data_IF_337284134545
#
_entry.id   IF_337284134545
#
_cell.length_a   1.000
_cell.length_b   1.000
_cell.length_c   1.000
_cell.angle_alpha   90.00
_cell.angle_beta   90.00
_cell.angle_gamma   90.00
#
_symmetry.space_group_name_H-M   'P 1'
#
loop_
_entity.id
_entity.type
_entity.pdbx_description
1 polymer ?
#
# COMPACT_ATOMS: atom_id res chain seq x y z
N UNK A 1 -15.28 25.31 -7.09
CA UNK A 1 -15.25 25.24 -7.87
C UNK A 1 -14.18 24.49 -8.74
N UNK A 2 -13.92 23.52 -8.61
CA UNK A 2 -12.87 22.19 -8.57
C UNK A 2 -11.84 23.20 -9.84
N UNK A 3 -10.65 23.18 -9.44
CA UNK A 3 -10.01 23.86 -10.60
C UNK A 3 -9.80 23.04 -12.00
N UNK A 4 -10.10 23.68 -13.14
CA UNK A 4 -9.91 23.06 -14.28
C UNK A 4 -8.59 21.83 -14.32
N UNK A 5 -7.68 21.61 -13.71
CA UNK A 5 -6.74 20.67 -14.07
C UNK A 5 -7.12 19.32 -13.37
N UNK A 6 -8.39 19.47 -12.01
CA UNK A 6 -8.39 18.35 -11.41
C UNK A 6 -9.33 17.55 -12.05
N UNK A 7 -10.50 18.36 -13.20
CA UNK A 7 -11.38 17.68 -14.14
C UNK A 7 -10.77 16.59 -15.28
N UNK A 8 -9.74 17.47 -15.60
CA UNK A 8 -8.56 16.67 -16.03
C UNK A 8 -8.08 15.29 -15.92
N UNK A 9 -7.48 15.94 -14.77
CA UNK A 9 -6.86 14.53 -13.88
C UNK A 9 -8.46 13.36 -13.62
N UNK A 10 -9.15 13.55 -13.01
CA UNK A 10 -9.84 12.23 -13.34
C UNK A 10 -10.24 11.96 -14.53
N UNK A 11 -10.67 12.76 -15.64
CA UNK A 11 -10.90 12.22 -16.88
C UNK A 11 -9.34 11.03 -17.63
N UNK A 12 -8.71 11.56 -17.28
CA UNK A 12 -7.22 10.47 -17.47
C UNK A 12 -6.84 9.41 -16.73
N UNK A 13 -7.72 9.61 -15.25
CA UNK A 13 -7.31 8.43 -14.94
C UNK A 13 -8.53 7.29 -14.83
N UNK A 14 -9.54 7.90 -15.15
CA UNK A 14 -10.66 6.95 -15.90
C UNK A 14 -10.03 5.94 -17.45
N UNK A 15 -9.64 7.05 -18.29
CA UNK A 15 -8.81 6.89 -19.52
C UNK A 15 -8.13 5.75 -19.71
N UNK A 16 -7.07 5.73 -18.61
CA UNK A 16 -5.86 5.09 -18.14
C UNK A 16 -6.30 3.48 -18.05
N UNK A 17 -7.48 4.07 -16.62
CA UNK A 17 -7.91 2.30 -16.23
C UNK A 17 -8.46 1.50 -17.41
N UNK A 18 -9.53 2.06 -18.35
CA UNK A 18 -10.11 1.53 -19.74
C UNK A 18 -8.98 0.64 -20.38
N UNK A 19 -7.87 1.96 -20.62
CA UNK A 19 -6.69 1.43 -21.39
C UNK A 19 -6.16 0.41 -20.95
N UNK A 20 -5.69 0.59 -20.05
CA UNK A 20 -4.64 -0.73 -19.21
C UNK A 20 -5.90 -2.12 -19.24
N UNK A 21 -6.78 -1.78 -18.94
CA UNK A 21 -7.64 -3.53 -19.00
C UNK A 21 -7.70 -3.94 -19.94
N UNK A 22 -7.70 -3.10 -21.01
CA UNK A 22 -7.79 -3.82 -22.52
C UNK A 22 -6.87 -4.31 -23.01
N UNK A 23 -5.14 -3.55 -22.44
CA UNK A 23 -3.77 -4.09 -22.72
C UNK A 23 -3.86 -5.30 -21.98
N UNK A 24 -4.11 -5.17 -20.70
CA UNK A 24 -4.07 -6.44 -20.15
C UNK A 24 -4.70 -7.59 -20.50
N UNK A 25 -6.27 -7.55 -20.96
CA UNK A 25 -6.96 -8.35 -21.20
C UNK A 25 -5.89 -8.47 -22.84
N UNK A 26 -5.32 -8.28 -23.59
CA UNK A 26 -4.38 -8.50 -24.79
C UNK A 26 -3.13 -9.43 -24.36
N UNK A 27 -2.65 -9.09 -23.11
CA UNK A 27 -1.65 -9.63 -22.85
C UNK A 27 -2.35 -11.13 -21.98
N UNK A 28 -3.12 -11.15 -21.19
CA UNK A 28 -3.84 -12.48 -21.44
C UNK A 28 -4.31 -13.19 -21.81
N UNK A 29 -4.00 -13.21 -23.13
CA UNK A 29 -4.29 -14.17 -24.58
C UNK A 29 -3.16 -14.11 -24.78
N UNK A 30 -1.99 -14.08 -24.66
CA UNK A 30 -0.75 -14.44 -24.93
C UNK A 30 -0.11 -15.18 -23.79
N UNK A 31 -0.10 -14.63 -23.17
CA UNK A 31 0.57 -15.13 -21.64
C UNK A 31 0.34 -14.68 -20.34
N UNK A 32 -0.57 -16.18 -19.55
CA UNK A 32 -1.33 -16.00 -17.78
C UNK A 32 -0.42 -15.94 -16.82
N UNK A 33 0.62 -15.24 -16.86
CA UNK A 33 1.58 -15.29 -15.82
C UNK A 33 0.13 -14.23 -14.43
N UNK A 34 0.89 -15.42 -13.69
CA UNK A 34 0.25 -15.12 -12.21
C UNK A 34 -0.27 -13.60 -11.57
N UNK A 35 0.27 -12.86 -11.86
CA UNK A 35 0.51 -11.48 -11.53
C UNK A 35 -0.74 -10.51 -12.69
N UNK A 36 -0.37 -10.61 -13.49
CA UNK A 36 -1.61 -10.12 -14.25
C UNK A 36 -2.65 -10.87 -14.55
N UNK A 37 -2.81 -11.83 -13.87
CA UNK A 37 -4.41 -12.56 -13.89
C UNK A 37 -4.79 -11.70 -12.43
N UNK A 38 -4.11 -11.77 -11.28
CA UNK A 38 -4.50 -11.03 -9.76
C UNK A 38 -4.98 -9.69 -10.34
N UNK A 39 -4.19 -8.74 -11.23
CA UNK A 39 -4.18 -7.40 -11.19
C UNK A 39 -5.46 -7.54 -12.08
N UNK A 40 -5.69 -8.19 -12.58
CA UNK A 40 -6.86 -7.97 -13.82
C UNK A 40 -8.16 -8.39 -12.90
N UNK A 41 -8.43 -9.46 -11.67
CA UNK A 41 -9.16 -9.71 -11.23
C UNK A 41 -9.61 -8.73 -10.22
N UNK A 42 -8.37 -7.69 -9.71
CA UNK A 42 -8.99 -6.25 -9.01
C UNK A 42 -9.37 -5.56 -9.58
N UNK A 43 -8.95 -5.18 -10.99
CA UNK A 43 -9.09 -4.05 -11.55
C UNK A 43 -10.79 -4.37 -12.34
N UNK A 44 -11.81 -5.64 -12.41
CA UNK A 44 -12.21 -5.76 -12.66
C UNK A 44 -13.60 -6.29 -11.50
N UNK A 45 -13.00 -5.78 -9.78
CA UNK A 45 -14.00 -5.75 -9.48
C UNK A 45 -14.65 -4.36 -9.13
N UNK A 46 -15.58 -4.54 -8.18
CA UNK A 46 -16.34 -3.52 -7.98
C UNK A 46 -16.31 -2.26 -7.21
N UNK A 47 -14.98 -2.46 -6.40
CA UNK A 47 -14.35 -1.51 -6.02
C UNK A 47 -13.11 -0.72 -6.91
N UNK A 48 -13.14 0.30 -6.51
CA UNK A 48 -12.35 1.43 -7.51
C UNK A 48 -11.12 1.01 -7.25
N UNK A 49 -10.05 0.42 -7.57
CA UNK A 49 -8.66 0.98 -7.35
C UNK A 49 -7.62 1.61 -8.40
N UNK A 50 -7.11 2.87 -7.42
CA UNK A 50 -6.73 4.05 -8.07
C UNK A 50 -5.04 3.51 -8.27
N UNK A 51 -5.35 3.77 -9.28
CA UNK A 51 -3.89 2.84 -10.24
C UNK A 51 -3.04 3.83 -10.64
N UNK A 52 -3.24 5.76 -10.20
CA UNK A 52 -2.47 6.64 -10.21
C UNK A 52 -2.27 7.23 -8.65
N UNK A 53 -1.46 8.00 -8.34
CA UNK A 53 -0.93 8.59 -7.37
C UNK A 53 -2.52 9.85 -7.08
N UNK A 54 -3.13 9.86 -5.93
CA UNK A 54 -4.27 10.92 -6.71
C UNK A 54 -4.05 12.15 -6.25
N UNK A 55 -2.72 12.67 -5.72
CA UNK A 55 -1.97 13.70 -4.77
C UNK A 55 -0.56 13.76 -5.97
N UNK A 56 -0.22 15.13 -6.27
CA UNK A 56 0.63 15.67 -7.53
C UNK A 56 1.50 14.92 -6.18
N UNK A 57 2.84 14.10 -7.11
CA UNK A 57 4.12 13.44 -6.87
C UNK A 57 5.14 14.72 -6.41
N UNK A 58 5.42 15.48 -5.20
CA UNK A 58 6.00 15.95 -4.66
C UNK A 58 8.35 15.42 -5.34
N UNK A 59 9.07 16.11 -5.53
CA UNK A 59 10.20 16.87 -5.36
C UNK A 59 11.29 16.17 -4.60
N UNK A 60 10.36 16.51 -3.10
CA UNK A 60 11.46 16.74 -2.08
C UNK A 60 10.28 17.02 -1.03
N UNK A 61 10.30 16.40 0.36
CA UNK A 61 9.84 16.77 1.40
C UNK A 61 9.38 18.13 1.79
N UNK A 62 10.95 18.69 1.31
CA UNK A 62 11.11 19.94 1.45
C UNK A 62 11.13 21.18 0.50
N UNK A 63 10.68 20.56 -0.73
CA UNK A 63 10.15 21.38 -1.67
C UNK A 63 8.71 21.64 -2.22
N UNK A 64 7.77 22.38 -1.94
CA UNK A 64 6.31 22.39 -2.42
C UNK A 64 6.35 22.48 -3.71
N UNK A 65 7.12 21.66 -5.08
CA UNK A 65 7.30 21.20 -6.11
C UNK A 65 6.85 19.85 -6.37
N UNK A 66 5.91 19.82 -7.52
CA UNK A 66 5.46 18.62 -7.77
C UNK A 66 5.04 18.16 -9.39
N UNK A 67 5.27 17.22 -9.54
CA UNK A 67 4.69 16.56 -11.18
C UNK A 67 3.15 16.04 -10.65
N UNK A 68 1.75 16.49 -11.93
CA UNK A 68 0.60 16.04 -11.43
C UNK A 68 0.54 14.74 -11.27
N UNK A 69 1.35 13.83 -12.24
CA UNK A 69 1.15 12.14 -12.27
C UNK A 69 2.07 11.47 -12.60
N UNK A 70 1.88 10.14 -12.28
CA UNK A 70 3.23 9.51 -12.78
C UNK A 70 2.66 7.93 -13.45
N UNK A 71 2.71 7.14 -14.19
CA UNK A 71 2.52 5.70 -14.44
C UNK A 71 3.65 4.77 -14.25
N UNK A 72 4.17 4.75 -12.63
CA UNK A 72 5.35 3.78 -12.77
C UNK A 72 6.57 4.53 -13.25
N UNK A 73 7.35 3.85 -13.83
CA UNK A 73 8.69 4.10 -15.18
C UNK A 73 8.45 4.54 -16.46
N UNK A 74 6.96 4.38 -17.07
CA UNK A 74 6.55 4.77 -18.27
C UNK A 74 6.17 5.99 -18.71
N UNK A 75 5.89 6.91 -17.87
CA UNK A 75 4.95 8.44 -18.20
C UNK A 75 4.85 8.82 -17.12
N UNK A 76 5.21 10.41 -17.34
CA UNK A 76 4.86 11.60 -16.28
C UNK A 76 4.01 12.28 -16.31
N UNK A 77 2.78 12.39 -16.36
CA UNK A 77 1.82 13.81 -17.03
C UNK A 77 1.93 15.46 -16.17
N UNK A 78 2.05 16.51 -16.73
CA UNK A 78 1.02 17.79 -16.44
C UNK A 78 -0.19 17.70 -16.97
N UNK A 79 -1.17 18.21 -16.21
CA UNK A 79 -2.12 18.52 -16.57
C UNK A 79 -2.58 19.85 -16.78
N UNK A 80 -2.84 20.49 -18.54
CA UNK A 80 -3.00 22.18 -18.08
C UNK A 80 -4.47 22.45 -18.92
N UNK A 81 -4.76 23.81 -18.26
CA UNK A 81 -6.06 23.87 -18.88
C UNK A 81 -6.26 24.70 -20.15
N UNK A 82 -5.33 24.71 -20.66
CA UNK A 82 -4.88 25.12 -22.12
C UNK A 82 -3.61 24.92 -22.88
N UNK A 83 -3.60 24.95 -23.72
CA UNK A 83 -2.57 24.36 -24.44
C UNK A 83 -1.09 25.29 -24.39
N UNK A 84 -1.79 26.68 -24.54
CA UNK A 84 -0.73 27.95 -23.87
C UNK A 84 0.32 27.26 -22.50
N UNK A 85 -0.06 26.57 -21.79
CA UNK A 85 0.43 26.34 -20.96
C UNK A 85 1.39 25.46 -21.28
N UNK A 86 1.46 24.61 -22.01
CA UNK A 86 2.23 23.41 -22.53
C UNK A 86 4.15 23.83 -22.66
N UNK A 87 4.48 25.11 -22.78
CA UNK A 87 5.77 25.51 -22.88
C UNK A 87 6.27 25.29 -21.56
N UNK A 88 5.38 26.55 -20.77
CA UNK A 88 5.46 26.44 -19.27
C UNK A 88 5.61 24.95 -19.10
N UNK A 89 4.74 24.03 -19.11
CA UNK A 89 4.73 22.78 -18.53
C UNK A 89 6.44 21.78 -18.70
N UNK A 90 7.01 22.41 -20.18
CA UNK A 90 8.01 21.88 -20.43
C UNK A 90 8.95 22.32 -19.44
N UNK A 91 9.24 23.94 -19.57
CA UNK A 91 10.34 24.52 -18.80
C UNK A 91 10.21 24.05 -17.47
N UNK A 92 9.24 23.80 -16.68
CA UNK A 92 9.52 22.83 -15.29
C UNK A 92 9.47 21.76 -15.19
N UNK A 93 9.41 20.45 -16.13
CA UNK A 93 9.70 19.67 -16.18
C UNK A 93 11.47 19.64 -16.00
N UNK A 94 11.73 19.94 -16.85
CA UNK A 94 13.52 20.30 -16.80
C UNK A 94 14.15 21.11 -16.09
N UNK A 95 13.41 22.29 -15.16
CA UNK A 95 13.90 22.72 -13.97
C UNK A 95 13.75 22.56 -13.12
N UNK A 96 12.25 22.33 -12.53
CA UNK A 96 11.39 22.17 -11.09
C UNK A 96 11.45 20.42 -10.29
N UNK A 97 11.12 19.71 -11.41
CA UNK A 97 10.72 17.93 -11.47
C UNK A 97 11.40 17.24 -12.53
N UNK A 98 12.88 17.43 -12.73
CA UNK A 98 13.71 16.61 -13.50
C UNK A 98 14.37 15.53 -12.75
N UNK A 99 13.97 15.34 -11.68
CA UNK A 99 14.49 14.55 -10.72
C UNK A 99 13.32 13.20 -10.28
N UNK A 100 11.95 13.21 -10.46
CA UNK A 100 10.53 12.30 -11.24
C UNK A 100 10.58 12.27 -12.50
N UNK A 101 10.59 13.33 -13.69
CA UNK A 101 10.60 13.17 -15.00
C UNK A 101 11.93 12.17 -15.31
N UNK A 102 12.94 12.58 -15.05
CA UNK A 102 14.17 11.53 -15.26
C UNK A 102 13.95 10.03 -15.41
N UNK A 103 13.28 10.03 -14.49
CA UNK A 103 13.12 8.55 -14.31
C UNK A 103 11.94 7.67 -14.77
N UNK A 104 11.35 8.56 -15.69
CA UNK A 104 10.35 8.15 -16.92
C UNK A 104 10.77 7.84 -18.07
N UNK A 105 9.91 7.38 -19.00
CA UNK A 105 9.86 6.48 -20.64
C UNK A 105 9.95 7.76 -21.10
N UNK A 106 8.50 9.03 -20.75
CA UNK A 106 7.86 9.63 -21.34
C UNK A 106 7.47 10.85 -20.42
N UNK A 107 7.35 11.79 -20.63
CA UNK A 107 6.76 13.36 -20.34
C UNK A 107 5.40 13.23 -21.66
N UNK A 108 4.22 13.52 -20.66
CA UNK A 108 3.55 14.14 -21.36
C UNK A 108 2.45 15.40 -20.76
N UNK A 109 2.34 16.20 -21.43
CA UNK A 109 1.50 17.52 -21.11
C UNK A 109 0.22 17.52 -21.82
N UNK A 110 -0.97 17.42 -21.30
CA UNK A 110 -2.03 17.28 -21.85
C UNK A 110 -3.32 18.30 -21.51
N UNK A 111 -4.04 19.22 -22.28
CA UNK A 111 -5.51 19.67 -21.69
C UNK A 111 -6.69 19.13 -22.17
N UNK A 112 -6.32 17.80 -21.76
CA UNK A 112 -7.73 16.58 -22.37
C UNK A 112 -7.83 16.67 -23.84
N UNK A 113 -8.51 17.50 -24.58
CA UNK A 113 -8.20 17.47 -26.28
C UNK A 113 -7.25 17.63 -26.63
N UNK A 114 -6.02 17.60 -26.15
CA UNK A 114 -5.32 18.01 -27.02
C UNK A 114 -3.63 17.62 -26.15
N UNK A 115 -2.80 16.71 -26.62
CA UNK A 115 -1.46 16.11 -25.79
C UNK A 115 -0.34 16.02 -27.08
N UNK A 116 1.11 16.69 -25.50
CA UNK A 116 2.12 16.96 -26.30
C UNK A 116 2.92 15.60 -25.49
N UNK A 117 3.20 14.77 -26.45
CA UNK A 117 4.05 13.42 -26.01
C UNK A 117 5.67 13.62 -26.34
N UNK A 118 6.63 13.82 -25.08
CA UNK A 118 8.04 13.55 -25.04
C UNK A 118 8.81 12.58 -24.89
N UNK A 119 9.89 12.09 -25.12
CA UNK A 119 10.90 11.21 -24.84
C UNK A 119 11.90 11.71 -24.26
N UNK A 120 11.67 10.98 -22.49
CA UNK A 120 12.51 11.63 -22.23
C UNK A 120 14.29 10.22 -22.56
N UNK A 121 15.30 11.74 -22.24
CA UNK A 121 16.39 11.33 -21.90
C UNK A 121 17.55 11.92 -21.16
N UNK A 122 19.16 11.26 -20.69
CA UNK A 122 19.48 11.87 -20.05
C UNK A 122 20.00 13.40 -19.97
N UNK A 123 19.64 14.00 -21.69
CA UNK A 123 20.18 14.92 -21.75
C UNK A 123 18.50 16.50 -22.06
N UNK A 124 17.82 15.56 -21.62
CA UNK A 124 16.50 16.34 -21.40
C UNK A 124 14.86 15.95 -22.28
N UNK A 125 14.33 16.27 -22.92
CA UNK A 125 12.86 16.00 -23.79
C UNK A 125 13.27 15.84 -24.75
N UNK A 126 12.71 15.06 -26.05
CA UNK A 126 12.17 15.27 -27.45
C UNK A 126 11.07 15.30 -27.22
N UNK A 127 10.12 15.89 -28.32
CA UNK A 127 9.26 16.07 -28.96
C UNK A 127 9.12 14.75 -29.44
N UNK A 128 7.96 14.14 -29.44
CA UNK A 128 7.80 13.01 -30.52
C UNK A 128 6.53 13.17 -31.28
N UNK A 129 5.15 14.07 -30.19
CA UNK A 129 4.66 14.77 -31.57
C UNK A 129 3.30 15.39 -30.42
N UNK A 130 2.57 16.25 -31.07
CA UNK A 130 1.27 16.51 -30.92
C UNK A 130 0.18 16.14 -31.44
N UNK A 131 -1.08 15.66 -30.81
CA UNK A 131 -2.14 14.87 -31.05
C UNK A 131 -3.47 15.34 -30.35
N UNK A 132 -4.26 15.18 -30.96
CA UNK A 132 -5.96 15.32 -30.74
C UNK A 132 -6.43 14.47 -29.90
N UNK A 133 -6.85 14.14 -28.88
CA UNK A 133 -7.81 12.93 -27.72
C UNK A 133 -7.50 11.41 -28.59
N UNK A 134 -8.12 11.48 -29.88
CA UNK A 134 -8.22 9.77 -30.31
C UNK A 134 -6.92 9.50 -30.99
N UNK A 135 -6.03 10.56 -31.63
CA UNK A 135 -4.48 10.07 -32.08
C UNK A 135 -3.93 10.03 -30.62
N UNK A 136 -3.98 10.71 -29.93
CA UNK A 136 -3.03 10.66 -28.44
C UNK A 136 -3.55 8.67 -28.13
N UNK A 137 -4.47 8.78 -27.65
CA UNK A 137 -5.44 7.63 -26.95
C UNK A 137 -4.96 6.41 -27.90
N UNK A 138 -4.73 6.22 -29.10
CA UNK A 138 -4.07 5.18 -30.03
C UNK A 138 -2.89 4.99 -29.76
N UNK A 139 -2.13 6.22 -29.48
CA UNK A 139 -0.55 6.21 -29.66
C UNK A 139 -0.17 5.57 -28.21
N UNK A 140 -0.98 6.36 -27.16
CA UNK A 140 -0.59 5.77 -26.03
C UNK A 140 -1.02 3.99 -25.51
N UNK A 141 -1.97 3.63 -26.00
CA UNK A 141 -2.22 2.68 -26.14
C UNK A 141 -1.59 1.61 -26.42
N UNK A 142 -0.86 1.52 -27.77
CA UNK A 142 -0.23 0.70 -28.63
C UNK A 142 1.10 1.16 -28.61
N UNK A 143 1.39 2.07 -27.93
CA UNK A 143 3.03 2.41 -28.28
C UNK A 143 3.56 2.79 -26.56
N UNK A 144 3.12 3.37 -25.36
CA UNK A 144 3.19 3.64 -24.38
C UNK A 144 2.80 2.72 -23.43
N UNK A 145 1.52 2.12 -23.20
CA UNK A 145 1.20 1.12 -22.55
C UNK A 145 1.43 0.20 -22.86
N UNK A 146 1.84 -0.70 -23.90
CA UNK A 146 3.13 -1.57 -24.09
C UNK A 146 4.38 -1.72 -23.60
N UNK A 147 4.82 -0.91 -23.22
CA UNK A 147 6.11 -0.77 -22.70
C UNK A 147 5.66 -0.63 -20.91
N UNK A 148 4.82 -1.03 -20.35
CA UNK A 148 4.92 -1.07 -19.06
C UNK A 148 4.83 -2.40 -18.95
N UNK A 149 6.34 -2.89 -18.19
CA UNK A 149 6.66 -4.16 -18.18
C UNK A 149 5.96 -4.91 -17.11
N UNK A 150 5.61 -4.06 -15.92
CA UNK A 150 4.90 -4.03 -14.96
C UNK A 150 4.40 -3.37 -14.29
N UNK A 151 2.77 -3.30 -14.44
CA UNK A 151 2.51 -2.29 -13.85
C UNK A 151 1.87 -2.54 -12.09
N UNK A 152 2.22 -1.19 -11.48
CA UNK A 152 2.49 -1.46 -9.69
C UNK A 152 1.19 0.01 -9.91
N UNK A 153 0.48 -0.44 -8.56
CA UNK A 153 -0.30 -0.04 -7.67
C UNK A 153 0.16 1.37 -6.56
N UNK A 154 0.28 2.74 -6.41
CA UNK A 154 0.47 3.10 -5.45
C UNK A 154 -0.32 2.61 -4.32
N UNK A 155 0.90 2.88 -3.36
CA UNK A 155 0.63 2.61 -1.61
C UNK A 155 -0.28 2.96 -0.96
N UNK A 156 -1.43 3.60 -1.69
CA UNK A 156 -2.18 4.51 -0.44
C UNK A 156 -3.47 3.84 0.26
N UNK A 157 -3.90 3.94 1.24
CA UNK A 157 -4.60 3.49 2.07
C UNK A 157 -5.33 2.60 1.49
N UNK A 158 -6.39 3.19 0.60
CA UNK A 158 -7.49 2.80 -0.06
C UNK A 158 -7.25 1.81 -0.98
N UNK A 159 -5.76 1.78 -1.65
CA UNK A 159 -5.70 0.54 -2.55
C UNK A 159 -5.22 -1.01 -1.69
N UNK A 160 -4.49 -0.21 -0.79
CA UNK A 160 -4.16 -1.49 0.48
C UNK A 160 -5.01 -1.94 0.35
N UNK A 161 -6.37 -1.07 1.63
CA UNK A 161 -7.79 -1.76 1.54
C UNK A 161 -8.15 -2.93 0.26
N UNK A 162 -8.54 -2.07 -0.36
CA UNK A 162 -9.04 -3.02 -1.46
C UNK A 162 -8.40 -3.94 -2.00
N UNK A 163 -7.27 -4.10 -2.05
CA UNK A 163 -6.03 -5.66 -2.66
C UNK A 163 -5.96 -6.51 -1.85
N UNK A 164 -6.09 -5.80 -0.08
CA UNK A 164 -6.68 -7.22 0.82
C UNK A 164 -7.90 -7.83 0.86
N UNK A 165 -9.22 -7.09 0.94
CA UNK A 165 -10.20 -7.26 0.83
C UNK A 165 -10.18 -8.18 -0.07
N UNK A 166 -10.44 -8.06 -1.42
CA UNK A 166 -10.73 -8.78 -2.54
C UNK A 166 -10.21 -10.29 -1.83
N UNK A 167 -11.33 -10.82 -1.89
CA UNK A 167 -11.95 -12.11 -1.82
C UNK A 167 -11.29 -13.07 -0.77
N UNK A 168 -11.32 -11.94 0.32
CA UNK A 168 -10.57 -11.96 1.64
C UNK A 168 -11.68 -13.19 2.76
N UNK A 169 -12.78 -13.17 2.55
CA UNK A 169 -13.91 -14.06 3.42
C UNK A 169 -13.51 -15.30 2.92
N UNK A 170 -13.19 -15.73 1.42
CA UNK A 170 -12.56 -17.12 1.50
C UNK A 170 -12.01 -18.02 1.58
N UNK A 171 -10.96 -16.60 1.64
CA UNK A 171 -9.53 -16.70 2.39
C UNK A 171 -9.73 -17.08 4.34
N UNK A 172 -10.77 -16.42 4.67
CA UNK A 172 -10.88 -16.49 6.10
C UNK A 172 -11.53 -18.09 6.29
N UNK A 173 -12.63 -18.16 6.15
CA UNK A 173 -13.21 -19.50 5.32
C UNK A 173 -12.38 -20.79 5.36
N UNK A 174 -11.47 -20.48 4.28
CA UNK A 174 -10.51 -21.53 4.42
C UNK A 174 -9.22 -21.85 5.54
N UNK A 175 -8.57 -20.52 5.94
CA UNK A 175 -8.16 -20.92 7.07
C UNK A 175 -8.92 -21.02 8.60
N UNK A 176 -9.85 -20.87 8.60
CA UNK A 176 -11.02 -21.50 9.60
C UNK A 176 -10.93 -23.38 9.26
N UNK A 177 -11.01 -23.40 8.10
CA UNK A 177 -11.40 -25.38 8.04
C UNK A 177 -9.89 -25.73 8.24
N UNK A 178 -8.94 -25.44 8.22
CA UNK A 178 -7.60 -25.30 8.08
C UNK A 178 -7.18 -25.82 9.58
N UNK A 179 -7.78 -24.65 10.01
CA UNK A 179 -7.27 -24.29 11.68
C UNK A 179 -8.35 -25.38 12.75
N UNK A 180 -9.26 -25.63 12.18
CA UNK A 180 -10.26 -26.56 12.88
C UNK A 180 -9.38 -27.82 12.70
N UNK A 181 -9.19 -28.28 11.56
CA UNK A 181 -7.82 -29.64 11.61
C UNK A 181 -6.92 -29.43 12.20
N UNK A 182 -6.16 -28.69 13.18
CA UNK A 182 -4.95 -28.25 13.35
C UNK A 182 -5.22 -27.94 14.68
N UNK A 183 -6.75 -27.33 15.30
CA UNK A 183 -6.64 -27.01 16.77
C UNK A 183 -6.03 -27.77 17.82
N UNK A 184 -5.90 -28.84 17.77
CA UNK A 184 -6.03 -29.90 19.01
C UNK A 184 -4.45 -30.52 18.16
N UNK A 185 -3.90 -30.04 17.25
CA UNK A 185 -2.58 -30.44 17.15
C UNK A 185 -1.46 -29.70 18.67
N UNK A 186 -0.85 -30.88 18.77
CA UNK A 186 0.21 -30.09 19.95
C UNK A 186 1.21 -29.13 19.85
N UNK A 187 1.37 -28.66 18.60
CA UNK A 187 2.66 -27.77 18.78
C UNK A 187 1.68 -26.06 18.41
N UNK A 188 0.05 -26.43 17.37
CA UNK A 188 -0.62 -25.49 17.40
C UNK A 188 -1.46 -24.56 18.54
N UNK A 189 -2.26 -25.69 19.13
CA UNK A 189 -2.92 -25.86 20.40
C UNK A 189 -2.43 -24.68 21.49
N UNK A 190 -1.11 -24.78 21.75
CA UNK A 190 -0.66 -23.85 22.50
C UNK A 190 -0.53 -22.47 22.19
N UNK A 191 -0.38 -22.23 20.78
CA UNK A 191 -0.02 -20.90 20.44
C UNK A 191 -1.40 -20.21 20.35
N UNK A 192 -2.99 -21.10 20.30
CA UNK A 192 -3.92 -20.65 19.85
C UNK A 192 -4.23 -20.29 21.35
N UNK A 193 -4.13 -20.58 22.26
CA UNK A 193 -4.45 -20.68 23.84
C UNK A 193 -3.72 -19.33 24.06
N UNK A 194 -2.59 -18.95 23.69
CA UNK A 194 -1.12 -18.19 23.84
C UNK A 194 -1.85 -16.77 23.71
N UNK A 195 -2.25 -16.72 22.19
CA UNK A 195 -3.35 -15.72 21.91
C UNK A 195 -4.94 -15.44 22.74
N UNK A 196 -5.57 -16.50 22.46
CA UNK A 196 -6.54 -16.32 22.99
C UNK A 196 -6.26 -15.50 24.80
N UNK A 197 -5.54 -15.76 25.59
CA UNK A 197 -5.44 -15.39 26.84
C UNK A 197 -4.63 -14.31 26.69
N UNK A 198 -4.20 -13.92 25.85
CA UNK A 198 -3.63 -12.22 25.45
C UNK A 198 -5.21 -11.44 25.12
N UNK A 199 -5.70 -12.07 23.96
CA UNK A 199 -7.34 -10.98 23.57
C UNK A 199 -8.37 -11.51 24.71
N UNK A 200 -8.20 -12.21 25.74
CA UNK A 200 -9.42 -12.64 26.24
C UNK A 200 -9.07 -11.34 27.84
N UNK A 201 -7.98 -10.71 28.25
CA UNK A 201 -7.65 -9.85 29.11
C UNK A 201 -8.20 -8.23 28.09
N UNK A 202 -8.56 -8.28 26.92
CA UNK A 202 -8.57 -7.09 26.05
C UNK A 202 -10.05 -7.17 25.87
N UNK A 203 -10.91 -8.20 25.44
CA UNK A 203 -11.94 -8.67 24.98
C UNK A 203 -12.78 -8.90 25.72
N UNK A 204 -12.68 -9.65 27.60
CA UNK A 204 -13.23 -10.34 28.28
C UNK A 204 -13.89 -11.35 27.82
N UNK A 205 -14.75 -11.80 28.33
CA UNK A 205 -15.51 -13.04 28.09
C UNK A 205 -16.21 -13.56 26.85
N UNK A 206 -16.12 -12.93 25.94
CA UNK A 206 -16.18 -13.69 24.90
C UNK A 206 -16.14 -14.83 24.47
N UNK A 207 -17.31 -15.76 23.23
CA UNK A 207 -17.32 -16.83 23.28
C UNK A 207 -16.16 -17.66 22.26
N UNK A 208 -15.76 -18.46 22.30
CA UNK A 208 -15.16 -19.69 21.63
C UNK A 208 -15.08 -18.99 20.05
N UNK A 209 -16.54 -18.82 19.51
CA UNK A 209 -16.29 -18.64 18.17
C UNK A 209 -15.63 -17.58 17.59
N UNK A 210 -16.20 -16.27 18.36
CA UNK A 210 -15.59 -15.11 18.17
C UNK A 210 -14.07 -15.07 18.51
N UNK A 211 -13.15 -15.72 19.54
CA UNK A 211 -11.67 -16.12 19.20
C UNK A 211 -11.01 -16.67 18.31
N UNK A 212 -11.74 -17.69 17.68
CA UNK A 212 -11.56 -18.08 16.47
C UNK A 212 -11.47 -17.27 15.19
N UNK A 213 -12.59 -16.60 15.42
CA UNK A 213 -13.04 -15.47 14.05
C UNK A 213 -11.52 -14.47 14.20
N UNK A 214 -11.50 -14.06 15.07
CA UNK A 214 -10.68 -13.30 15.79
C UNK A 214 -8.90 -13.54 14.95
N UNK A 215 -8.86 -14.31 15.73
CA UNK A 215 -7.38 -14.95 15.22
C UNK A 215 -7.23 -15.25 14.28
N UNK A 216 -8.33 -15.91 13.26
CA UNK A 216 -7.74 -15.90 11.39
C UNK A 216 -7.93 -14.45 11.02
N UNK A 217 -8.57 -14.20 11.76
CA UNK A 217 -8.77 -11.94 10.78
C UNK A 217 -7.08 -11.53 11.44
N UNK A 218 -6.41 -12.20 12.33
CA UNK A 218 -5.07 -11.41 12.97
C UNK A 218 -4.47 -12.26 11.57
N UNK A 219 -4.25 -13.77 11.39
CA UNK A 219 -3.67 -14.01 11.20
C UNK A 219 -3.48 -13.91 9.53
N UNK A 220 -4.56 -13.27 8.95
CA UNK A 220 -4.18 -13.00 7.49
C UNK A 220 -3.90 -11.55 7.68
N UNK A 221 -4.34 -10.88 8.59
CA UNK A 221 -3.88 -9.80 8.19
C UNK A 221 -1.89 -9.84 8.89
N UNK A 222 -1.41 -10.31 9.36
CA UNK A 222 -0.23 -10.98 9.93
C UNK A 222 0.57 -11.15 8.63
N UNK A 223 -0.15 -11.86 8.02
CA UNK A 223 0.53 -12.35 6.58
C UNK A 223 0.79 -11.29 5.49
N UNK A 224 -0.40 -10.49 5.59
CA UNK A 224 -0.10 -9.22 4.68
C UNK A 224 0.16 -8.43 4.81
N UNK A 225 0.73 -7.78 6.22
CA UNK A 225 2.07 -6.73 6.87
C UNK A 225 3.13 -7.10 6.36
N UNK A 226 3.54 -8.65 7.22
CA UNK A 226 4.91 -9.77 6.76
C UNK A 226 5.24 -9.21 5.25
N UNK A 227 4.28 -9.59 4.18
CA UNK A 227 4.46 -9.58 2.70
C UNK A 227 5.34 -7.99 2.59
N UNK A 228 4.20 -7.36 3.02
CA UNK A 228 4.11 -5.80 2.35
C UNK A 228 5.40 -5.32 2.97
N UNK A 229 5.79 -5.30 4.51
CA UNK A 229 6.98 -4.86 4.65
C UNK A 229 8.22 -5.67 4.24
N UNK A 230 8.00 -7.35 3.68
CA UNK A 230 9.34 -7.91 3.26
C UNK A 230 9.56 -7.40 1.77
N UNK A 231 8.24 -7.14 1.09
CA UNK A 231 8.52 -6.32 -0.52
C UNK A 231 8.86 -4.86 -0.45
N UNK A 232 8.40 -4.13 0.41
CA UNK A 232 9.16 -2.92 0.76
C UNK A 232 10.20 -2.54 0.61
N UNK A 233 10.69 -3.49 1.41
CA UNK A 233 12.18 -3.64 1.93
C UNK A 233 13.05 -4.31 1.13
N UNK A 234 12.70 -4.62 -0.21
CA UNK A 234 13.37 -5.52 -1.38
C UNK A 234 13.75 -6.88 -0.70
N UNK A 235 13.03 -7.78 0.13
CA UNK A 235 13.24 -8.87 0.63
C UNK A 235 13.01 -9.68 -0.47
N UNK A 236 13.30 -11.09 -0.65
CA UNK A 236 12.87 -12.12 -1.88
C UNK A 236 13.33 -13.32 -1.14
N UNK A 237 12.26 -14.16 -1.57
CA UNK A 237 12.53 -15.65 -0.96
C UNK A 237 11.00 -16.81 -1.52
N UNK A 238 10.65 -17.35 -0.66
CA UNK A 238 9.44 -18.34 -0.54
C UNK A 238 9.04 -17.47 -0.19
N UNK A 239 7.32 -17.84 -0.74
CA UNK A 239 6.05 -17.39 -0.25
C UNK A 239 6.08 -17.09 1.44
N UNK A 240 6.14 -18.61 2.06
CA UNK A 240 6.43 -18.86 3.32
C UNK A 240 7.26 -18.14 4.45
N UNK A 241 8.05 -17.55 4.07
CA UNK A 241 9.47 -16.75 4.41
C UNK A 241 8.46 -15.03 4.61
N UNK A 242 8.24 -15.05 3.10
CA UNK A 242 7.42 -13.63 3.04
C UNK A 242 6.25 -13.56 3.89
N UNK A 243 5.20 -14.48 4.04
CA UNK A 243 3.79 -14.64 4.64
C UNK A 243 4.46 -13.71 6.57
N UNK A 244 5.28 -14.78 6.59
CA UNK A 244 5.91 -15.06 8.48
C UNK A 244 6.70 -14.00 8.87
N UNK A 245 7.12 -13.09 7.96
CA UNK A 245 8.38 -12.05 8.64
C UNK A 245 9.72 -12.80 8.63
N UNK A 246 9.81 -13.98 8.65
CA UNK A 246 11.14 -14.42 8.97
C UNK A 246 12.60 -13.80 8.12
N UNK A 247 12.04 -13.21 7.27
CA UNK A 247 13.14 -12.15 6.26
C UNK A 247 13.29 -11.20 7.24
N UNK A 248 12.89 -10.72 7.74
CA UNK A 248 12.85 -9.25 8.47
C UNK A 248 13.53 -9.77 10.03
N UNK A 249 14.70 -8.48 10.63
CA UNK A 249 15.33 -8.34 11.04
C UNK A 249 14.72 -7.82 12.75
N UNK A 250 13.27 -7.04 12.47
CA UNK A 250 13.21 -6.99 13.28
C UNK A 250 11.61 -7.48 13.92
N UNK A 251 11.43 -7.46 15.28
CA UNK A 251 11.03 -8.60 15.95
C UNK A 251 9.24 -7.11 15.62
N UNK A 252 9.04 -7.86 14.47
CA UNK A 252 7.37 -7.69 14.20
C UNK A 252 6.46 -8.92 13.93
N UNK A 253 7.59 -9.68 13.89
CA UNK A 253 6.21 -10.89 13.51
C UNK A 253 5.80 -11.46 14.57
N UNK A 254 4.74 -11.87 15.11
CA UNK A 254 3.73 -12.50 15.94
C UNK A 254 3.75 -14.14 16.02
N UNK A 255 4.48 -14.59 16.78
CA UNK A 255 4.99 -15.97 16.13
C UNK A 255 3.95 -17.02 16.30
N UNK A 256 3.00 -16.49 17.24
CA UNK A 256 1.78 -17.19 17.75
C UNK A 256 0.87 -17.50 16.56
N UNK A 257 0.81 -16.07 15.75
CA UNK A 257 -0.21 -16.16 14.20
C UNK A 257 0.69 -16.79 12.93
N UNK A 258 1.88 -17.28 13.14
CA UNK A 258 2.82 -18.23 12.43
C UNK A 258 2.23 -19.43 12.61
N UNK A 259 1.14 -19.93 12.93
CA UNK A 259 0.66 -21.53 13.25
C UNK A 259 0.56 -22.14 11.54
N UNK A 260 0.28 -21.81 10.90
CA UNK A 260 -0.34 -22.23 9.57
C UNK A 260 1.00 -22.90 9.31
N UNK A 261 2.17 -21.95 9.60
CA UNK A 261 3.76 -22.76 9.30
C UNK A 261 3.58 -24.52 9.47
N UNK A 262 3.19 -24.90 10.70
CA UNK A 262 2.82 -26.36 11.10
C UNK A 262 1.85 -27.12 10.21
N UNK A 263 0.81 -26.72 9.94
CA UNK A 263 -0.02 -27.13 8.96
C UNK A 263 0.27 -27.45 7.29
N UNK A 264 1.66 -26.72 7.05
CA UNK A 264 2.74 -27.31 5.39
C UNK A 264 3.15 -28.44 5.87
N UNK A 265 3.55 -28.96 6.83
CA UNK A 265 3.41 -30.73 7.06
C UNK A 265 2.30 -31.63 6.35
N UNK A 266 1.27 -31.09 6.24
CA UNK A 266 0.47 -31.95 5.85
C UNK A 266 -0.09 -31.54 4.30
N UNK A 267 0.34 -32.53 3.60
CA UNK A 267 -0.01 -32.59 2.04
C UNK A 267 -1.16 -31.59 1.63
N UNK A 268 -2.61 -32.52 2.18
CA UNK A 268 -3.82 -31.94 1.69
C UNK A 268 -3.89 -30.02 2.58
N UNK A 269 -3.53 -29.65 3.66
CA UNK A 269 -3.56 -28.66 3.93
C UNK A 269 -2.82 -27.48 3.07
N UNK A 270 -1.19 -28.14 3.20
CA UNK A 270 -0.66 -27.63 2.31
C UNK A 270 -0.99 -26.74 0.60
N UNK A 271 -1.61 -27.49 0.32
CA UNK A 271 -1.93 -27.26 -1.31
C UNK A 271 -3.03 -25.71 -0.63
N UNK A 272 -3.99 -26.03 -0.17
CA UNK A 272 -4.91 -24.73 0.10
C UNK A 272 -3.79 -23.74 0.77
N UNK A 273 -2.99 -23.78 1.66
CA UNK A 273 -1.81 -22.90 2.25
C UNK A 273 -0.98 -21.92 0.94
N UNK A 274 -0.55 -22.97 0.07
CA UNK A 274 0.39 -21.88 -0.82
C UNK A 274 -0.70 -21.44 -2.01
N UNK A 275 -2.15 -21.83 -2.19
CA UNK A 275 -3.00 -20.70 -2.89
C UNK A 275 -2.90 -19.43 -2.17
N UNK A 276 -3.31 -19.29 -0.51
CA UNK A 276 -3.52 -18.25 0.13
C UNK A 276 -2.40 -17.59 0.43
N UNK A 277 -0.98 -18.05 0.30
CA UNK A 277 0.49 -17.46 0.84
C UNK A 277 0.78 -16.72 -0.58
N UNK A 278 0.57 -17.62 -1.80
CA UNK A 278 1.01 -16.66 -3.17
C UNK A 278 0.27 -15.63 -3.47
N UNK A 279 -1.12 -15.82 -3.02
CA UNK A 279 -2.18 -14.68 -3.52
C UNK A 279 -1.79 -13.20 -2.37
N UNK A 280 -1.48 -13.97 -1.34
CA UNK A 280 -1.04 -12.73 -0.39
C UNK A 280 -0.06 -12.24 -0.70
N UNK A 281 1.49 -12.63 -1.44
CA UNK A 281 2.43 -12.33 -2.13
C UNK A 281 2.49 -11.02 -3.00
N UNK A 282 1.72 -11.84 -3.88
CA UNK A 282 1.47 -11.48 -5.26
C UNK A 282 0.97 -9.81 -5.14
N UNK A 283 -0.69 -10.05 -4.13
CA UNK A 283 -0.69 -7.99 -3.63
C UNK A 283 -0.38 -7.43 -3.45
N UNK A 284 0.79 -7.76 -2.54
CA UNK A 284 2.32 -7.39 -1.69
C UNK A 284 2.87 -7.03 -3.24
N UNK A 285 3.32 -7.65 -4.07
CA UNK A 285 3.99 -7.28 -5.49
C UNK A 285 3.13 -6.45 -6.24
N UNK A 286 1.77 -6.25 -6.18
CA UNK A 286 1.46 -5.65 -7.35
C UNK A 286 1.61 -4.06 -6.78
N UNK A 287 1.84 -3.64 -4.92
CA UNK A 287 2.22 -2.30 -4.84
C UNK A 287 3.76 -1.37 -4.99
N UNK A 288 3.48 -0.49 -5.57
CA UNK A 288 5.07 0.59 -5.81
C UNK A 288 5.41 0.95 -4.00
N UNK A 289 5.50 0.15 -3.54
CA UNK A 289 6.44 0.86 -2.37
C UNK A 289 7.85 1.51 -2.32
N UNK A 290 8.09 1.57 -3.23
CA UNK A 290 9.05 2.53 -4.10
C UNK A 290 8.33 4.29 -3.34
N UNK A 291 7.24 4.32 -3.74
CA UNK A 291 6.69 5.91 -3.47
C UNK A 291 6.59 6.24 -2.08
N UNK A 292 6.69 7.41 -1.48
CA UNK A 292 7.19 8.24 -0.32
C UNK A 292 5.89 8.25 0.23
N UNK A 293 4.75 7.85 -0.13
CA UNK A 293 3.05 7.99 0.23
C UNK A 293 2.84 6.99 1.10
N UNK A 294 3.43 6.15 1.37
CA UNK A 294 2.65 4.51 2.17
C UNK A 294 2.67 5.20 3.83
N UNK A 295 1.75 6.02 3.80
CA UNK A 295 1.23 6.26 5.12
C UNK A 295 -0.36 6.00 5.71
N UNK A 296 -0.23 5.42 6.94
CA UNK A 296 -1.20 4.72 7.54
C UNK A 296 -1.85 3.62 7.05
N UNK A 297 -1.20 2.85 6.00
CA UNK A 297 -1.76 1.68 4.95
C UNK A 297 -1.86 0.52 5.58
N UNK A 298 -0.91 -0.01 6.77
CA UNK A 298 -1.69 -0.81 7.76
C UNK A 298 -3.12 -0.87 8.84
N UNK A 299 -2.79 0.48 9.15
CA UNK A 299 -4.36 1.38 10.04
C UNK A 299 -5.31 0.59 9.06
N UNK A 300 -5.74 0.68 8.08
CA UNK A 300 -7.05 1.12 7.22
C UNK A 300 -7.11 -0.72 7.20
N UNK A 301 -5.99 -1.11 6.89
CA UNK A 301 -6.24 -2.74 6.70
C UNK A 301 -6.55 -3.69 8.26
N UNK A 302 -6.43 -2.76 9.29
CA UNK A 302 -6.45 -2.90 10.42
C UNK A 302 -8.08 -2.86 10.69
N UNK A 303 -8.51 -1.51 10.57
CA UNK A 303 -9.88 -1.19 10.79
C UNK A 303 -10.65 -2.12 9.77
N UNK A 304 -10.46 -2.54 8.66
CA UNK A 304 -11.44 -3.06 8.13
C UNK A 304 -11.51 -4.32 7.94
N UNK A 305 -10.67 -5.07 8.73
CA UNK A 305 -10.29 -6.67 9.24
C UNK A 305 -11.03 -7.02 10.57
N UNK A 306 -11.13 -6.15 11.46
CA UNK A 306 -11.70 -6.05 12.73
C UNK A 306 -12.83 -5.04 12.68
N UNK A 307 -14.07 -5.90 13.01
CA UNK A 307 -15.11 -4.55 12.43
C UNK A 307 -15.22 -3.43 13.42
N UNK A 308 -15.96 -2.63 13.20
CA UNK A 308 -16.59 -1.53 14.27
C UNK A 308 -17.10 -1.79 15.62
N UNK A 309 -18.02 -2.89 15.32
CA UNK A 309 -18.41 -3.50 16.57
C UNK A 309 -17.79 -4.09 17.44
N UNK A 310 -16.76 -4.77 17.13
CA UNK A 310 -15.63 -5.65 18.24
C UNK A 310 -15.12 -4.65 18.62
N UNK A 311 -13.85 -3.76 18.00
CA UNK A 311 -13.31 -2.29 18.56
C UNK A 311 -14.03 -1.42 19.33
N UNK A 312 -15.46 -0.86 19.25
CA UNK A 312 -15.97 -0.12 19.99
C UNK A 312 -16.40 -1.15 21.28
N UNK A 313 -16.34 -2.67 21.39
CA UNK A 313 -16.90 -2.93 22.90
C UNK A 313 -15.61 -2.77 23.38
N UNK A 314 -14.54 -2.53 23.05
CA UNK A 314 -13.13 -2.14 23.73
C UNK A 314 -12.49 -0.99 24.03
N UNK A 315 -13.25 0.18 23.62
CA UNK A 315 -12.62 1.63 23.66
C UNK A 315 -11.63 1.75 22.04
N UNK A 316 -11.14 0.68 21.17
CA UNK A 316 -10.85 1.10 20.29
C UNK A 316 -10.86 2.26 19.32
N UNK A 317 -10.96 3.27 19.52
CA UNK A 317 -11.18 4.09 18.41
C UNK A 317 -9.86 5.06 18.24
N UNK A 318 -9.63 5.16 16.33
CA UNK A 318 -8.91 5.78 16.09
C UNK A 318 -8.82 7.32 16.41
N UNK A 319 -7.92 7.77 16.28
CA UNK A 319 -7.64 8.99 16.50
C UNK A 319 -8.08 9.80 15.33
N UNK A 320 -8.31 10.46 14.33
CA UNK A 320 -8.68 11.45 13.04
C UNK A 320 -6.94 11.90 12.52
N UNK A 321 -6.78 11.56 11.45
CA UNK A 321 -5.10 11.90 11.28
C UNK A 321 -5.11 13.41 11.37
N UNK A 322 -6.41 13.98 11.00
CA UNK A 322 -5.84 15.77 10.77
C UNK A 322 -6.26 16.03 12.63
N UNK A 323 -6.30 15.53 13.30
CA UNK A 323 -6.56 15.44 14.73
C UNK A 323 -5.21 15.17 15.28
N UNK A 324 -4.65 14.45 15.40
CA UNK A 324 -3.40 14.50 15.09
C UNK A 324 -2.08 15.04 15.16
N UNK A 325 -2.27 16.04 13.90
CA UNK A 325 -1.53 16.52 13.12
C UNK A 325 -1.65 17.50 13.93
N UNK A 326 -3.10 17.89 14.35
CA UNK A 326 -3.17 19.69 14.91
C UNK A 326 -2.50 19.10 16.31
N UNK A 327 -2.95 18.34 16.57
CA UNK A 327 -2.19 18.20 18.66
C UNK A 327 -0.67 18.20 18.09
N UNK A 328 -0.01 17.21 17.26
CA UNK A 328 1.60 17.23 17.32
C UNK A 328 2.00 18.53 17.36
N UNK A 329 1.89 19.59 16.11
CA UNK A 329 1.81 20.89 16.10
C UNK A 329 1.81 22.27 16.80
N UNK A 330 1.61 21.44 18.47
CA UNK A 330 1.26 22.17 18.98
C UNK A 330 2.41 22.39 20.44
N UNK A 331 3.30 20.96 20.17
CA UNK A 331 4.31 20.82 20.14
C UNK A 331 5.70 21.09 20.00
N UNK A 332 6.78 21.73 20.59
CA UNK A 332 8.12 21.76 19.97
C UNK A 332 8.79 19.88 20.22
N UNK A 333 8.78 19.17 19.17
CA UNK A 333 9.11 17.58 19.64
C UNK A 333 10.74 17.47 19.11
N UNK A 334 11.34 18.11 18.42
CA UNK A 334 12.72 17.86 18.43
C UNK A 334 13.92 17.88 19.74
N UNK A 335 14.50 16.84 19.44
CA UNK A 335 15.60 16.31 20.58
C UNK A 335 14.84 16.20 22.16
N UNK A 336 13.50 15.58 21.63
CA UNK A 336 12.40 15.35 22.92
C UNK A 336 12.17 13.71 22.53
N UNK A 337 12.38 13.34 23.31
CA UNK A 337 11.35 12.08 23.71
C UNK A 337 9.93 11.63 23.83
N UNK A 338 9.18 11.66 23.02
CA UNK A 338 8.10 11.26 22.82
C UNK A 338 7.03 10.37 23.17
N UNK A 339 6.23 9.94 24.11
CA UNK A 339 5.84 8.69 24.56
C UNK A 339 4.26 8.87 24.60
N UNK A 340 3.96 7.75 23.85
CA UNK A 340 2.28 7.87 23.95
C UNK A 340 1.73 6.26 24.33
N UNK A 341 1.40 6.28 25.46
CA UNK A 341 1.04 5.23 26.17
C UNK A 341 -0.11 4.36 25.90
N UNK A 342 -0.67 4.57 24.86
CA UNK A 342 -1.46 3.88 24.17
C UNK A 342 -1.82 4.16 22.61
N UNK A 343 -1.04 3.83 21.88
CA UNK A 343 0.06 4.12 20.49
C UNK A 343 -1.29 3.35 19.79
N UNK A 344 -1.93 2.37 20.01
CA UNK A 344 -2.73 1.37 19.02
C UNK A 344 -1.49 0.87 18.03
N UNK A 345 -2.12 1.42 16.62
CA UNK A 345 -1.35 0.92 15.36
C UNK A 345 -0.53 1.91 15.37
N UNK A 346 0.05 3.33 16.20
CA UNK A 346 0.95 4.34 15.98
C UNK A 346 0.84 5.28 15.51
N UNK A 347 -0.51 5.78 15.06
CA UNK A 347 -0.77 7.08 14.17
C UNK A 347 -0.03 8.26 14.63
N UNK A 348 0.05 8.60 16.47
CA UNK A 348 0.41 9.59 17.12
C UNK A 348 2.30 9.69 16.84
N UNK A 349 2.81 8.64 17.03
CA UNK A 349 4.16 7.81 16.54
C UNK A 349 4.75 9.13 15.66
N UNK A 350 3.71 7.96 14.30
CA UNK A 350 4.79 8.13 12.89
C UNK A 350 4.51 9.94 12.82
N UNK A 351 3.31 10.32 13.09
CA UNK A 351 3.14 11.76 12.77
C UNK A 351 4.45 12.89 13.76
N UNK A 352 4.42 12.47 14.93
CA UNK A 352 5.85 13.21 15.83
C UNK A 352 7.29 12.85 15.06
N UNK A 353 7.20 11.60 15.06
CA UNK A 353 8.99 11.01 13.67
C UNK A 353 8.89 12.35 12.61
N UNK A 354 8.03 11.93 11.70
CA UNK A 354 7.61 13.30 10.25
C UNK A 354 8.00 14.92 11.25
N UNK A 355 7.49 14.98 12.31
CA UNK A 355 7.35 16.37 12.77
C UNK A 355 8.45 16.45 13.23
N UNK A 356 9.59 15.35 13.45
CA UNK A 356 11.28 16.02 14.11
C UNK A 356 11.76 15.94 13.08
N UNK A 357 11.85 14.85 12.12
CA UNK A 357 12.13 15.01 10.50
C UNK A 357 11.75 16.64 10.03
N UNK A 358 10.92 16.81 10.07
CA UNK A 358 10.51 18.20 9.34
C UNK A 358 11.77 19.39 10.18
N UNK A 359 11.33 19.55 11.36
CA UNK A 359 12.20 20.28 12.49
C UNK A 359 13.85 20.21 12.53
N UNK A 360 14.01 18.96 11.65
CA UNK A 360 15.45 18.82 10.99
C UNK A 360 16.09 18.29 12.18
N UNK A 361 15.89 17.06 12.38
CA UNK A 361 16.18 15.79 13.48
C UNK A 361 16.92 15.21 12.39
N UNK A 362 17.98 14.13 12.96
CA UNK A 362 18.28 13.18 12.50
C UNK A 362 17.46 11.78 12.10
N UNK A 363 16.72 11.31 11.03
CA UNK A 363 15.62 10.08 11.28
C UNK A 363 15.79 9.45 12.10
N UNK A 364 17.49 9.02 12.54
CA UNK A 364 17.76 7.38 13.17
C UNK A 364 17.71 7.99 14.89
N UNK A 365 18.20 9.16 15.14
CA UNK A 365 17.26 9.77 16.40
C UNK A 365 15.86 10.31 16.44
N UNK A 366 15.88 10.86 16.04
CA UNK A 366 13.70 10.72 15.93
C UNK A 366 13.42 9.60 16.24
N UNK A 367 13.56 8.35 15.22
CA UNK A 367 13.16 7.09 15.76
C UNK A 367 13.52 6.72 16.85
N UNK A 368 14.63 6.96 17.62
CA UNK A 368 14.95 6.60 19.03
C UNK A 368 14.39 6.79 20.08
N UNK A 369 14.28 8.39 19.45
CA UNK A 369 13.20 9.05 20.37
C UNK A 369 11.32 9.18 20.85
N UNK A 370 10.69 7.82 19.83
CA UNK A 370 9.21 8.17 19.58
C UNK A 370 9.24 6.69 20.17
N UNK A 371 8.16 6.62 21.59
CA UNK A 371 8.11 5.91 22.18
C UNK A 371 6.41 5.32 22.21
N UNK A 372 6.67 3.93 22.15
CA UNK A 372 4.71 3.52 21.79
C UNK A 372 4.58 2.53 22.88
N UNK A 373 3.52 2.49 23.65
CA UNK A 373 2.56 0.81 24.28
C UNK A 373 1.50 0.61 24.20
N UNK A 374 1.06 -0.33 23.80
CA UNK A 374 0.03 -0.76 23.70
C UNK A 374 -0.59 -2.38 24.13
N UNK A 375 -1.65 -2.54 24.70
CA UNK A 375 -1.67 -4.00 25.33
C UNK A 375 -2.32 -4.88 23.90
N UNK A 376 -2.15 -4.42 23.02
CA UNK A 376 -2.84 -5.08 21.41
C UNK A 376 -1.37 -5.25 21.16
N UNK A 377 -0.89 -6.81 21.08
CA UNK A 377 0.43 -6.43 20.38
C UNK A 377 0.16 -7.15 19.14
N UNK A 378 -1.01 -7.25 18.34
CA UNK A 378 -1.05 -7.03 16.75
C UNK A 378 -0.98 -5.18 16.26
N UNK A 379 -1.98 -4.65 17.25
CA UNK A 379 -1.37 -2.94 17.25
C UNK A 379 0.28 -2.59 17.33
N UNK A 380 0.59 -3.43 18.21
CA UNK A 380 2.39 -2.57 18.41
C UNK A 380 2.86 -3.44 17.45
N UNK A 381 2.35 -4.49 16.05
CA UNK A 381 3.20 -4.63 15.33
C UNK A 381 3.06 -4.02 14.34
N UNK A 382 1.92 -3.64 13.96
CA UNK A 382 1.22 -2.71 12.84
C UNK A 382 2.17 -1.68 12.97
N UNK A 383 1.83 -0.53 14.41
CA UNK A 383 2.95 0.70 14.80
C UNK A 383 4.47 0.25 14.03
N UNK A 384 4.96 -0.68 14.24
CA UNK A 384 6.18 -1.03 14.13
C UNK A 384 6.49 -0.99 12.71
N UNK A 385 5.55 -1.78 11.45
CA UNK A 385 4.87 -1.92 10.49
C UNK A 385 5.41 -0.32 9.65
N UNK A 386 4.65 0.16 9.84
CA UNK A 386 4.28 1.76 9.20
C UNK A 386 5.49 2.55 9.97
N UNK A 387 6.07 2.63 11.27
CA UNK A 387 7.28 2.97 11.46
C UNK A 387 8.73 2.87 10.51
N UNK A 388 8.25 1.40 9.92
CA UNK A 388 9.81 0.90 9.15
C UNK A 388 9.84 1.43 7.82
N UNK A 389 8.18 1.86 7.12
CA UNK A 389 8.07 1.77 6.12
C UNK A 389 7.98 3.70 5.58
N UNK A 390 8.01 4.30 7.21
CA UNK A 390 7.79 6.07 7.31
C UNK A 390 9.14 6.37 6.90
#
# INVERSE_FOLDING_TARGET
>A
MSKPHENIRVQISHLLKDLLRDVLRERLKVSRDLRTVTLMRILDSPEKIILIMPQEIYVSPSERKSIDMALGRVASFDFKSSEREFDDAVRDALSKYWSVVSKTKFFITTSWSKWRIYRVFSSGLQLVGEYDYDDAVKIFRSQILTMIDEVKIPPIPENIEILFKHNHEEILKTLHMIFDEMKNNEKVRPLYEAYKNIMSMIYGRADEKFFTDLFMRHTYMHMAVMTSISTALGKTGRVEDMCSGSLLKVDIALPYLNWWRVALNRRGLREMLDEILTDVVQRAGLVDWSLNTAEDVFRVLYEFLVEPSVRRKIGEYYTPIWLVDMIVREFDVKDRIVLDPFCGSGTFLIKTFYRKIEEGEDPDEALGEVVGFDINPLAVAVARAEMLIA
#
